data_IF_146734257172
#
_entry.id   IF_146734257172
#
_cell.length_a   1.000
_cell.length_b   1.000
_cell.length_c   1.000
_cell.angle_alpha   90.00
_cell.angle_beta   90.00
_cell.angle_gamma   90.00
#
_symmetry.space_group_name_H-M   'P 1'
#
loop_
_entity.id
_entity.type
_entity.pdbx_description
1 polymer ?
#
# COMPACT_ATOMS: atom_id res chain seq x y z
N UNK A 1 -1.66 -19.71 -1.80
CA UNK A 1 -1.01 -18.87 -0.54
C UNK A 1 -0.70 -20.04 0.49
N UNK A 2 0.19 -20.66 1.14
CA UNK A 2 -0.29 -21.70 1.99
C UNK A 2 -1.09 -21.26 3.16
N UNK A 3 -1.49 -22.30 4.04
CA UNK A 3 -2.63 -21.60 4.69
C UNK A 3 -2.44 -21.07 6.06
N UNK A 4 -1.30 -21.15 6.35
CA UNK A 4 -1.30 -20.64 7.88
C UNK A 4 0.90 -19.24 8.08
N UNK A 5 0.64 -19.04 6.94
CA UNK A 5 1.60 -17.71 6.55
C UNK A 5 1.02 -16.44 6.51
N UNK A 6 1.05 -15.62 7.10
CA UNK A 6 1.52 -13.72 6.99
C UNK A 6 2.17 -14.15 5.59
N UNK A 7 1.80 -12.89 4.96
CA UNK A 7 2.45 -12.51 3.41
C UNK A 7 3.79 -11.92 4.28
N UNK A 8 5.10 -12.95 4.09
CA UNK A 8 6.34 -12.42 3.68
C UNK A 8 6.73 -10.92 2.93
N UNK A 9 5.78 -10.64 2.09
CA UNK A 9 6.31 -9.15 1.55
C UNK A 9 5.34 -8.34 3.03
N UNK A 10 4.35 -8.57 3.18
CA UNK A 10 3.33 -7.48 4.62
C UNK A 10 4.70 -7.89 5.58
N UNK A 11 5.22 -8.66 5.77
CA UNK A 11 6.44 -8.57 6.89
C UNK A 11 6.92 -7.67 6.22
N UNK A 12 7.65 -7.99 4.91
CA UNK A 12 9.33 -6.73 4.46
C UNK A 12 8.86 -5.35 4.32
N UNK A 13 7.70 -5.15 3.69
CA UNK A 13 7.21 -3.65 3.58
C UNK A 13 6.85 -3.19 5.05
N UNK A 14 5.93 -3.70 6.11
CA UNK A 14 5.98 -2.88 7.86
C UNK A 14 7.71 -2.89 8.43
N UNK A 15 8.52 -4.09 8.18
CA UNK A 15 9.64 -3.83 8.16
C UNK A 15 10.61 -2.28 7.81
N UNK A 16 10.31 -2.16 6.36
CA UNK A 16 11.17 -1.02 5.36
C UNK A 16 10.31 0.49 6.23
N UNK A 17 9.16 0.59 6.43
CA UNK A 17 8.07 1.25 7.68
C UNK A 17 8.93 1.86 8.71
N UNK A 18 9.23 0.53 9.16
CA UNK A 18 9.59 0.45 10.83
C UNK A 18 11.18 0.90 11.02
N UNK A 19 12.32 0.39 10.22
CA UNK A 19 13.53 0.59 9.92
C UNK A 19 13.85 2.42 9.37
N UNK A 20 12.93 2.87 8.29
CA UNK A 20 12.79 4.31 8.23
C UNK A 20 12.62 4.93 9.28
N UNK A 21 11.89 4.46 10.27
CA UNK A 21 11.05 5.82 11.28
C UNK A 21 12.44 5.29 12.16
N UNK A 22 12.91 4.59 12.33
CA UNK A 22 14.28 4.35 13.57
C UNK A 22 15.60 4.68 13.30
N UNK A 23 16.01 4.67 11.77
CA UNK A 23 16.96 5.38 11.49
C UNK A 23 17.15 6.39 10.75
N UNK A 24 16.20 6.81 9.63
CA UNK A 24 16.39 8.13 8.97
C UNK A 24 16.30 9.22 9.82
N UNK A 25 16.56 10.41 9.50
CA UNK A 25 16.83 11.73 10.76
C UNK A 25 15.47 12.57 10.43
N UNK A 26 15.03 12.19 8.67
CA UNK A 26 14.15 12.94 8.48
C UNK A 26 12.96 11.88 7.63
N UNK A 27 11.95 11.72 8.46
CA UNK A 27 11.10 11.18 8.34
C UNK A 27 9.87 11.85 6.67
N UNK A 28 9.67 10.79 6.10
CA UNK A 28 8.57 10.82 4.98
C UNK A 28 7.26 10.34 5.31
N UNK A 29 7.59 9.32 6.50
CA UNK A 29 6.37 8.52 6.73
C UNK A 29 6.38 8.25 8.61
N UNK A 30 5.78 8.80 9.57
CA UNK A 30 6.27 8.32 10.53
C UNK A 30 5.14 6.65 10.71
N UNK A 31 5.30 5.70 10.43
CA UNK A 31 4.58 4.94 10.91
C UNK A 31 5.03 4.25 12.65
N UNK A 32 4.23 4.86 13.69
CA UNK A 32 4.72 4.47 15.04
C UNK A 32 4.62 3.31 15.52
N UNK A 33 4.11 2.20 14.36
CA UNK A 33 3.38 1.22 15.03
C UNK A 33 3.81 -0.43 13.98
N UNK A 34 4.34 -0.08 13.11
CA UNK A 34 5.28 -0.64 12.00
C UNK A 34 6.18 -2.01 12.74
N UNK A 35 6.89 -1.25 13.41
CA UNK A 35 7.85 -2.22 14.23
C UNK A 35 6.80 -3.03 15.69
N UNK A 36 5.81 -2.75 15.64
CA UNK A 36 5.32 -3.63 16.61
C UNK A 36 4.48 -4.57 16.33
N UNK A 37 3.94 -4.51 14.63
CA UNK A 37 3.23 -5.55 13.47
C UNK A 37 4.07 -6.26 13.00
N UNK A 38 5.47 -6.62 13.63
CA UNK A 38 6.76 -7.32 12.54
C UNK A 38 6.36 -8.51 13.53
N UNK A 39 7.04 -9.57 12.98
CA UNK A 39 7.49 -10.83 13.95
C UNK A 39 9.13 -10.77 15.06
N UNK A 40 9.19 -11.11 16.18
CA UNK A 40 9.86 -10.48 16.80
C UNK A 40 11.44 -10.69 16.23
N UNK A 41 11.57 -11.87 15.46
CA UNK A 41 13.15 -12.10 14.77
C UNK A 41 13.34 -10.70 13.70
N UNK A 42 12.59 -10.20 13.31
CA UNK A 42 12.49 -9.50 12.11
C UNK A 42 12.46 -7.93 12.86
N UNK A 43 12.11 -7.82 14.22
CA UNK A 43 12.38 -6.47 15.03
C UNK A 43 13.55 -6.45 15.46
N UNK A 44 13.80 -7.40 16.08
CA UNK A 44 15.41 -7.20 16.14
C UNK A 44 16.41 -6.76 15.67
N UNK A 45 16.30 -7.40 14.57
CA UNK A 45 16.88 -7.40 13.23
C UNK A 45 17.03 -5.68 12.82
N UNK A 46 15.87 -5.08 12.99
CA UNK A 46 15.39 -3.81 12.88
C UNK A 46 16.27 -3.07 13.80
N UNK A 47 15.91 -3.30 14.82
CA UNK A 47 16.39 -2.20 16.15
C UNK A 47 18.04 -2.79 16.28
N UNK A 48 18.68 -3.37 15.30
CA UNK A 48 19.83 -3.35 15.35
C UNK A 48 20.36 -2.85 14.29
N UNK A 49 19.84 -2.50 13.66
CA UNK A 49 20.61 -2.26 12.33
C UNK A 49 20.85 -2.85 11.19
N UNK A 50 20.75 -3.78 11.44
CA UNK A 50 20.96 -5.33 10.63
C UNK A 50 20.38 -5.34 9.03
N UNK A 51 18.80 -4.86 9.79
CA UNK A 51 17.95 -5.18 8.31
C UNK A 51 18.07 -3.60 7.28
N UNK A 52 18.98 -2.64 7.97
CA UNK A 52 19.23 -1.28 7.36
C UNK A 52 20.54 -1.92 6.44
N UNK A 53 21.08 -2.39 7.07
CA UNK A 53 22.59 -2.87 6.04
C UNK A 53 22.31 -3.95 5.18
N UNK A 54 21.32 -4.85 5.35
CA UNK A 54 20.77 -5.72 4.37
C UNK A 54 20.00 -4.90 3.04
N UNK A 55 19.57 -3.73 3.43
CA UNK A 55 18.57 -3.14 2.44
C UNK A 55 19.76 -2.59 1.45
N UNK A 56 20.62 -2.10 2.35
CA UNK A 56 22.17 -1.37 1.58
C UNK A 56 22.43 -2.57 0.36
N UNK A 57 22.86 -3.42 0.76
CA UNK A 57 23.61 -4.41 0.76
C UNK A 57 23.00 -5.62 -0.65
N UNK A 58 21.62 -5.18 -0.92
CA UNK A 58 20.68 -5.49 -1.54
C UNK A 58 20.27 -4.76 -2.85
N UNK A 59 20.94 -3.36 -2.29
CA UNK A 59 20.52 -1.99 -3.23
C UNK A 59 18.90 -1.59 -2.95
N UNK A 60 17.84 -2.13 -2.02
CA UNK A 60 16.85 -1.92 -1.87
C UNK A 60 16.04 -0.76 -1.16
N UNK A 61 16.79 0.29 -0.73
CA UNK A 61 16.59 1.83 -0.90
C UNK A 61 15.92 2.32 -1.41
N UNK A 62 15.81 2.11 -2.87
CA UNK A 62 14.64 2.82 -3.60
C UNK A 62 13.50 2.02 -3.27
N UNK A 63 13.13 0.93 -3.13
CA UNK A 63 11.85 0.15 -2.66
C UNK A 63 11.76 0.69 -1.26
N UNK A 64 12.19 0.41 -0.38
CA UNK A 64 11.67 1.61 1.20
C UNK A 64 11.57 2.83 0.68
N UNK A 65 11.99 4.11 0.13
CA UNK A 65 11.96 5.21 -0.23
C UNK A 65 10.39 5.18 -1.22
N UNK A 66 9.97 4.00 -1.88
CA UNK A 66 8.75 3.95 -2.31
C UNK A 66 7.48 3.57 -2.07
N UNK A 67 7.67 2.66 -0.59
CA UNK A 67 7.11 2.07 0.60
C UNK A 67 6.89 3.14 1.37
N UNK A 68 7.76 4.73 2.06
CA UNK A 68 7.28 5.26 2.75
C UNK A 68 6.57 6.25 2.27
N UNK A 69 6.91 6.63 0.78
CA UNK A 69 6.70 7.85 -0.35
C UNK A 69 4.72 7.45 -0.29
N UNK A 70 4.60 5.97 -0.50
CA UNK A 70 2.92 5.85 -1.12
C UNK A 70 1.89 5.76 0.28
N UNK A 71 3.19 5.83 1.55
CA UNK A 71 2.40 5.48 2.46
C UNK A 71 2.14 6.83 3.01
N UNK A 72 2.91 7.79 2.70
CA UNK A 72 2.80 8.93 3.23
C UNK A 72 1.29 9.81 2.03
N UNK A 73 1.82 9.40 0.77
CA UNK A 73 0.83 10.39 -0.11
C UNK A 73 -0.61 9.69 -0.07
N UNK A 74 -1.10 8.01 0.89
CA UNK A 74 -2.14 7.56 0.96
C UNK A 74 -3.08 8.30 1.77
N UNK A 75 -2.05 8.74 3.05
CA UNK A 75 -2.16 9.35 4.22
C UNK A 75 -2.86 10.83 3.64
N UNK A 76 -2.02 11.64 3.05
CA UNK A 76 -2.24 13.41 2.73
C UNK A 76 -3.36 12.97 1.88
N UNK A 77 -3.65 12.46 0.89
CA UNK A 77 -4.92 12.38 0.38
C UNK A 77 -6.13 11.87 1.43
N UNK A 78 -6.39 10.93 1.80
CA UNK A 78 -7.24 10.70 3.22
C UNK A 78 -7.38 11.72 3.79
N UNK A 79 -6.32 12.42 4.31
CA UNK A 79 -6.78 13.94 5.41
C UNK A 79 -7.37 14.75 4.78
N UNK A 80 -7.57 15.06 2.81
CA UNK A 80 -7.66 15.63 2.36
C UNK A 80 -9.72 15.26 2.71
N UNK A 81 -9.63 13.87 2.00
CA UNK A 81 -10.81 13.87 1.76
C UNK A 81 -11.14 13.63 3.17
N UNK A 82 -11.15 13.48 4.46
CA UNK A 82 -11.55 13.69 5.51
C UNK A 82 -11.90 15.08 5.68
N UNK A 83 -11.12 16.02 5.60
CA UNK A 83 -11.64 17.49 5.48
C UNK A 83 -13.03 17.94 4.66
N UNK A 84 -13.43 16.80 3.44
CA UNK A 84 -14.44 17.10 2.79
C UNK A 84 -15.26 16.71 3.19
N UNK A 85 -15.10 15.47 4.44
CA UNK A 85 -16.32 15.00 4.57
C UNK A 85 -16.75 13.70 4.67
N UNK A 86 -15.60 13.02 4.14
CA UNK A 86 -14.94 11.20 4.15
C UNK A 86 -14.99 11.10 5.80
N UNK A 87 -15.95 9.38 5.66
CA UNK A 87 -15.51 9.30 7.28
C UNK A 87 -15.45 7.47 7.26
N UNK A 88 -15.25 6.99 6.02
CA UNK A 88 -14.65 5.50 5.77
C UNK A 88 -13.48 5.41 5.12
N UNK A 89 -13.41 4.53 5.45
CA UNK A 89 -12.04 4.18 4.94
C UNK A 89 -12.02 2.69 4.54
N UNK A 90 -11.41 1.87 3.07
CA UNK A 90 -11.22 0.57 3.15
C UNK A 90 -9.97 0.60 2.81
N UNK A 91 -9.51 -0.31 3.47
CA UNK A 91 -7.81 -0.83 3.42
C UNK A 91 -8.08 -2.85 2.46
N UNK A 92 -7.79 -2.33 0.91
CA UNK A 92 -7.73 -4.06 0.36
C UNK A 92 -6.55 -4.36 0.68
N UNK A 93 -6.20 -5.53 0.74
CA UNK A 93 -5.35 -6.09 1.12
C UNK A 93 -4.45 -5.39 2.51
N UNK A 94 -5.02 -5.56 3.31
CA UNK A 94 -4.61 -4.49 4.31
C UNK A 94 -3.38 -5.15 4.97
N UNK A 95 -2.67 -6.63 4.73
CA UNK A 95 -1.08 -7.16 5.30
C UNK A 95 -1.49 -6.27 6.73
N UNK A 96 -0.16 -5.77 6.56
CA UNK A 96 0.34 -5.44 8.60
C UNK A 96 0.33 -3.47 7.95
N UNK A 97 -0.96 -2.60 7.25
CA UNK A 97 -0.67 -1.78 7.20
C UNK A 97 -0.96 -1.44 8.39
N UNK A 98 -0.84 -0.07 9.18
CA UNK A 98 -1.13 0.78 10.19
C UNK A 98 -2.23 1.60 10.40
N UNK A 99 -3.25 2.19 9.43
CA UNK A 99 -3.89 2.56 9.15
C UNK A 99 -4.81 2.81 10.50
N UNK A 100 -5.44 1.27 10.50
CA UNK A 100 -6.02 1.03 11.85
C UNK A 100 -6.01 1.88 13.50
N UNK A 101 -4.99 2.07 13.33
CA UNK A 101 -4.30 2.46 14.28
C UNK A 101 -3.56 4.06 14.28
N UNK A 102 -3.28 4.60 13.10
CA UNK A 102 -3.18 5.96 13.04
C UNK A 102 -4.09 6.67 12.54
N UNK A 103 -5.19 6.28 12.25
CA UNK A 103 -6.61 7.14 11.92
C UNK A 103 -7.02 7.88 12.50
N UNK A 104 -7.37 8.98 12.12
CA UNK A 104 -8.70 10.30 12.84
C UNK A 104 -10.07 9.26 13.35
N UNK A 105 -10.26 9.30 14.68
CA UNK A 105 -11.12 8.91 15.37
C UNK A 105 -12.44 8.69 14.63
N UNK A 106 -13.22 9.87 14.07
CA UNK A 106 -14.30 10.01 13.22
C UNK A 106 -14.32 8.95 12.22
N UNK A 107 -13.16 8.70 11.77
CA UNK A 107 -12.85 7.46 10.85
C UNK A 107 -13.19 6.18 11.20
N UNK A 108 -14.25 5.81 10.53
CA UNK A 108 -14.19 3.64 10.17
C UNK A 108 -13.54 3.37 9.31
N UNK A 109 -12.56 2.02 10.13
CA UNK A 109 -11.75 1.46 9.12
C UNK A 109 -12.64 0.29 8.48
N UNK A 110 -12.56 -0.50 7.31
CA UNK A 110 -12.85 -1.14 7.26
C UNK A 110 -11.34 -2.19 6.15
N UNK A 111 -10.77 -3.31 6.90
CA UNK A 111 -9.73 -3.91 6.71
C UNK A 111 -9.93 -5.15 5.84
N UNK A 112 -9.86 -5.05 4.56
CA UNK A 112 -9.96 -6.55 3.57
C UNK A 112 -9.44 -6.99 3.39
N UNK A 113 -8.85 -8.42 4.09
CA UNK A 113 -7.72 -9.19 3.39
C UNK A 113 -8.01 -10.86 3.64
N UNK A 114 -7.14 -11.58 3.05
CA UNK A 114 -6.98 -12.80 3.41
C UNK A 114 -7.52 -13.59 5.04
N UNK A 115 -7.62 -14.19 5.41
CA UNK A 115 -8.47 -14.71 6.63
C UNK A 115 -7.05 -15.38 7.50
N UNK A 116 -5.88 -15.78 6.45
CA UNK A 116 -4.82 -16.33 7.51
C UNK A 116 -4.10 -14.68 7.98
N UNK A 117 -3.66 -13.83 6.96
CA UNK A 117 -3.42 -12.50 6.96
C UNK A 117 -3.91 -11.84 8.17
N UNK A 118 -4.84 -11.59 8.30
CA UNK A 118 -5.88 -11.01 9.21
C UNK A 118 -5.87 -11.46 10.43
N UNK A 119 -5.86 -13.28 10.58
CA UNK A 119 -5.75 -13.20 11.81
C UNK A 119 -4.41 -13.07 12.75
N UNK A 120 -3.39 -13.01 11.50
CA UNK A 120 -1.90 -12.80 12.12
C UNK A 120 -1.70 -11.57 12.29
N UNK A 121 -2.46 -10.61 11.96
CA UNK A 121 -2.29 -9.01 12.42
C UNK A 121 -3.45 -8.85 13.34
N UNK A 122 -4.49 -9.50 13.46
CA UNK A 122 -5.30 -8.77 14.65
C UNK A 122 -5.21 -9.97 16.59
N UNK A 123 -4.19 -10.86 16.04
CA UNK A 123 -3.57 -11.29 17.17
C UNK A 123 -2.03 -10.25 17.55
N UNK A 124 -1.85 -9.93 16.77
CA UNK A 124 -0.71 -8.54 17.11
C UNK A 124 -0.88 -7.34 17.88
N UNK A 125 -2.20 -6.71 17.27
CA UNK A 125 -2.48 -5.73 17.58
C UNK A 125 -3.38 -6.04 19.21
N UNK A 126 -3.88 -7.60 19.08
CA UNK A 126 -4.87 -7.60 20.81
C UNK A 126 -3.35 -7.85 21.46
N UNK A 127 -2.49 -8.64 21.56
CA UNK A 127 -0.73 -8.39 22.19
C UNK A 127 -0.69 -6.52 22.48
N UNK A 128 -0.93 -5.72 21.50
CA UNK A 128 -0.62 -4.32 21.68
C UNK A 128 -1.72 -3.59 22.75
N UNK A 129 -2.82 -4.57 22.88
CA UNK A 129 -3.96 -3.91 23.67
C UNK A 129 -4.85 -2.60 22.89
N UNK A 130 -4.41 -2.16 21.68
CA UNK A 130 -4.66 -1.21 20.67
C UNK A 130 -6.11 -1.01 20.50
N UNK A 131 -6.61 0.42 20.64
CA UNK A 131 -7.95 0.57 20.50
C UNK A 131 -8.96 0.21 19.44
N UNK A 132 -9.39 -0.45 18.77
CA UNK A 132 -9.76 -1.11 17.50
C UNK A 132 -10.95 -0.36 17.58
N UNK A 133 -12.18 0.29 18.44
CA UNK A 133 -13.21 1.03 18.16
C UNK A 133 -13.36 1.68 16.89
N UNK A 134 -14.45 1.47 15.85
CA UNK A 134 -14.68 2.02 14.43
C UNK A 134 -13.79 1.06 13.66
N UNK A 135 -13.12 -0.03 14.07
CA UNK A 135 -12.46 -1.07 12.92
C UNK A 135 -13.06 -2.30 12.69
N UNK A 136 -13.27 -2.71 11.48
CA UNK A 136 -13.89 -4.12 11.13
C UNK A 136 -12.89 -4.78 10.56
N UNK A 137 -12.82 -5.96 10.50
CA UNK A 137 -12.11 -7.15 9.75
C UNK A 137 -12.61 -7.46 8.80
N UNK A 138 -12.75 -7.91 7.69
CA UNK A 138 -13.70 -8.41 6.80
C UNK A 138 -12.62 -9.24 5.75
N UNK A 139 -12.62 -10.40 6.52
CA UNK A 139 -11.96 -11.84 5.76
C UNK A 139 -12.30 -11.87 4.28
N UNK A 140 -11.49 -12.13 3.31
CA UNK A 140 -11.80 -12.61 2.04
C UNK A 140 -10.74 -13.39 1.44
N UNK A 141 -11.11 -14.68 1.53
CA UNK A 141 -10.19 -15.68 0.14
C UNK A 141 -10.52 -15.13 -1.63
N UNK A 142 -9.65 -14.38 -2.18
CA UNK A 142 -9.72 -13.92 -3.28
C UNK A 142 -9.99 -14.99 -4.21
N UNK A 143 -9.54 -15.82 -4.08
CA UNK A 143 -9.52 -17.54 -4.86
C UNK A 143 -10.79 -18.13 -4.64
N UNK A 144 -11.81 -17.78 -3.96
CA UNK A 144 -13.35 -18.22 -3.45
C UNK A 144 -14.32 -17.54 -3.72
N UNK A 145 -13.70 -15.97 -3.31
CA UNK A 145 -15.00 -14.88 -3.13
C UNK A 145 -14.64 -13.79 -3.82
N UNK A 146 -15.92 -13.06 -4.38
CA UNK A 146 -15.44 -11.46 -4.98
C UNK A 146 -15.52 -10.39 -3.90
N UNK A 147 -14.67 -9.69 -4.47
CA UNK A 147 -14.52 -8.47 -3.36
C UNK A 147 -16.15 -7.61 -3.01
N UNK A 148 -16.54 -7.77 -4.03
CA UNK A 148 -18.13 -7.15 -3.73
C UNK A 148 -19.07 -7.82 -3.07
N UNK A 149 -19.13 -9.17 -2.87
CA UNK A 149 -19.44 -10.15 -1.99
C UNK A 149 -19.28 -9.66 -0.82
N UNK A 150 -17.84 -9.68 -0.23
CA UNK A 150 -17.40 -9.54 0.96
C UNK A 150 -17.49 -8.20 1.36
N UNK A 151 -17.58 -6.68 0.71
CA UNK A 151 -17.84 -5.33 1.08
C UNK A 151 -19.37 -5.15 1.33
N UNK A 152 -20.32 -5.89 0.50
CA UNK A 152 -21.43 -6.01 0.78
C UNK A 152 -21.91 -6.49 2.05
N UNK A 153 -21.31 -7.29 3.03
CA UNK A 153 -21.86 -7.90 4.40
C UNK A 153 -20.86 -7.07 5.27
N UNK A 154 -19.83 -6.47 5.10
CA UNK A 154 -19.27 -5.47 5.40
C UNK A 154 -20.11 -4.01 6.13
N UNK A 155 -19.60 -3.22 7.34
CA UNK A 155 -20.49 -2.26 7.21
C UNK A 155 -20.38 -1.00 6.83
N UNK A 156 -19.88 -1.14 5.55
CA UNK A 156 -19.61 -0.16 4.44
C UNK A 156 -20.56 0.46 4.20
N UNK A 157 -21.36 2.12 4.67
CA UNK A 157 -22.50 2.55 4.02
C UNK A 157 -22.10 2.93 2.64
N UNK A 158 -22.90 2.38 1.49
CA UNK A 158 -23.02 2.22 0.35
C UNK A 158 -23.41 3.63 -0.52
N UNK A 159 -24.49 4.70 0.68
CA UNK A 159 -24.46 5.57 0.19
C UNK A 159 -24.33 7.10 0.45
N UNK A 160 -22.64 6.45 1.17
CA UNK A 160 -21.74 8.00 1.61
C UNK A 160 -20.59 7.78 1.02
N UNK A 161 -19.73 8.86 0.56
CA UNK A 161 -18.50 8.38 -0.14
C UNK A 161 -17.34 7.72 0.91
N UNK A 162 -16.67 6.91 0.73
CA UNK A 162 -15.93 5.99 1.05
C UNK A 162 -14.02 6.74 0.28
N UNK A 163 -13.10 6.18 1.04
CA UNK A 163 -11.83 6.37 0.94
C UNK A 163 -11.17 4.81 0.79
N UNK A 164 -10.74 4.09 -0.15
CA UNK A 164 -9.85 3.17 -0.32
C UNK A 164 -8.61 3.28 -1.06
N UNK A 165 -8.32 2.28 -0.53
CA UNK A 165 -6.72 2.24 -0.61
C UNK A 165 -6.18 0.86 -0.83
N UNK A 166 -5.72 0.49 -2.18
CA UNK A 166 -5.45 -0.61 -2.50
C UNK A 166 -3.63 -0.62 -3.29
N UNK A 167 -2.86 -1.13 -2.03
CA UNK A 167 -1.04 -0.62 -1.99
C UNK A 167 -0.55 -1.78 -2.06
N UNK A 168 0.47 -2.10 -3.08
CA UNK A 168 1.48 -2.85 -2.75
C UNK A 168 0.86 -4.20 -3.79
N UNK A 169 -0.18 -4.11 -4.38
CA UNK A 169 -1.14 -5.29 -4.36
C UNK A 169 -1.09 -5.64 -6.60
N UNK A 170 -1.09 -4.38 -7.30
CA UNK A 170 -1.78 -4.92 -8.62
C UNK A 170 -0.29 -5.38 -9.38
N UNK A 171 0.88 -5.09 -9.18
CA UNK A 171 2.29 -6.05 -9.84
C UNK A 171 2.19 -7.26 -9.74
N UNK A 172 1.58 -7.93 -8.74
CA UNK A 172 0.49 -9.21 -8.56
C UNK A 172 -0.29 -9.87 -8.69
N UNK A 173 -0.63 -8.90 -9.77
CA UNK A 173 -2.13 -9.48 -10.17
C UNK A 173 -2.01 -9.33 -11.75
N UNK A 174 -2.64 -10.53 -12.64
CA UNK A 174 -3.01 -10.27 -14.19
C UNK A 174 -3.67 -9.16 -14.34
N UNK A 175 -3.80 -8.22 -15.19
CA UNK A 175 -4.26 -7.08 -15.35
C UNK A 175 -5.70 -7.25 -15.41
N UNK A 176 -6.31 -8.32 -16.02
CA UNK A 176 -7.53 -8.95 -16.44
C UNK A 176 -8.24 -8.54 -14.99
N UNK A 177 -7.76 -9.59 -13.98
CA UNK A 177 -8.18 -9.30 -12.43
C UNK A 177 -8.08 -7.88 -11.82
N UNK A 178 -7.35 -7.09 -11.81
CA UNK A 178 -7.03 -5.61 -11.69
C UNK A 178 -7.36 -5.10 -11.67
N UNK A 179 -8.38 -5.13 -13.53
CA UNK A 179 -9.71 -4.87 -14.03
C UNK A 179 -10.93 -5.04 -13.39
N UNK A 180 -11.06 -6.09 -13.41
CA UNK A 180 -12.34 -6.82 -12.50
C UNK A 180 -12.39 -6.15 -10.78
N UNK A 181 -10.77 -6.15 -10.32
CA UNK A 181 -10.99 -5.74 -9.06
C UNK A 181 -11.29 -4.03 -9.07
N UNK A 182 -11.29 -2.81 -10.01
CA UNK A 182 -11.40 -1.92 -10.37
C UNK A 182 -13.15 -1.54 -10.35
N UNK A 183 -13.61 -2.47 -11.06
CA UNK A 183 -15.08 -2.84 -11.14
C UNK A 183 -15.61 -3.02 -10.29
N UNK A 184 -15.37 -4.10 -9.53
CA UNK A 184 -16.01 -4.54 -8.23
C UNK A 184 -16.11 -3.53 -6.99
N UNK A 185 -14.37 -2.72 -6.94
CA UNK A 185 -14.92 -1.08 -5.87
C UNK A 185 -16.10 -0.30 -6.45
N UNK A 186 -15.47 0.09 -7.80
CA UNK A 186 -17.05 1.01 -7.77
C UNK A 186 -18.48 0.86 -8.13
N UNK A 187 -18.48 -0.56 -8.17
CA UNK A 187 -19.76 -1.39 -7.86
C UNK A 187 -20.15 -1.08 -6.19
N UNK A 188 -18.99 -0.97 -5.22
CA UNK A 188 -19.25 -1.11 -3.74
C UNK A 188 -19.28 0.12 -3.30
N UNK A 189 -18.74 1.13 -3.87
CA UNK A 189 -19.11 2.73 -3.26
C UNK A 189 -19.70 3.31 -3.82
N UNK A 190 -20.31 4.75 -2.97
CA UNK A 190 -21.08 5.57 -3.78
C UNK A 190 -20.42 6.68 -4.91
N UNK A 191 -20.69 7.54 -5.70
CA UNK A 191 -20.25 8.32 -6.13
C UNK A 191 -19.61 9.43 -5.24
N UNK A 192 -18.43 9.81 -5.67
CA UNK A 192 -17.29 10.99 -5.19
C UNK A 192 -16.36 9.97 -4.48
N UNK A 193 -16.36 8.98 -4.30
CA UNK A 193 -15.52 8.09 -3.33
C UNK A 193 -13.99 8.01 -3.87
N UNK A 194 -13.31 8.10 -3.44
CA UNK A 194 -11.91 8.04 -3.66
C UNK A 194 -11.04 7.07 -3.40
N UNK A 195 -9.77 6.37 -4.80
CA UNK A 195 -9.21 5.21 -4.33
C UNK A 195 -8.02 5.92 -4.87
N UNK A 196 -6.78 5.11 -3.71
CA UNK A 196 -5.66 5.30 -4.09
C UNK A 196 -4.86 3.79 -4.05
N UNK A 197 -3.73 3.91 -5.75
CA UNK A 197 -3.68 2.77 -5.77
C UNK A 197 -2.33 2.78 -6.40
N UNK A 198 -1.11 2.09 -6.10
CA UNK A 198 0.16 2.00 -7.11
C UNK A 198 0.39 0.81 -7.79
N UNK A 199 1.76 1.23 -9.20
CA UNK A 199 1.46 0.25 -9.68
C UNK A 199 3.17 0.22 -10.57
N UNK A 200 3.38 -0.33 -10.91
CA UNK A 200 4.91 -0.35 -12.07
C UNK A 200 4.44 -0.07 -13.41
N UNK A 201 4.98 0.81 -13.78
CA UNK A 201 5.81 0.86 -15.71
C UNK A 201 6.24 -0.04 -16.29
N UNK A 202 6.32 -0.44 -17.09
CA UNK A 202 7.31 -1.02 -17.92
C UNK A 202 8.63 -0.52 -18.33
N UNK A 203 9.73 -1.23 -17.71
CA UNK A 203 10.85 -1.05 -17.85
C UNK A 203 11.81 -0.37 -19.12
N UNK A 204 11.29 -0.97 -20.32
CA UNK A 204 11.34 -0.43 -21.35
C UNK A 204 11.18 1.60 -21.55
N UNK A 205 9.89 1.84 -20.75
CA UNK A 205 9.59 3.61 -20.32
C UNK A 205 10.60 3.64 -19.52
N UNK A 206 11.58 3.69 -18.80
CA UNK A 206 12.88 3.96 -18.16
C UNK A 206 14.08 4.91 -19.15
N UNK A 207 14.25 6.05 -18.56
CA UNK A 207 15.52 6.07 -18.77
C UNK A 207 17.06 5.44 -18.33
N UNK A 208 18.13 5.58 -19.09
CA UNK A 208 19.50 4.48 -19.02
C UNK A 208 19.57 4.33 -17.56
N UNK A 209 19.65 5.51 -16.59
CA UNK A 209 19.66 5.15 -15.71
C UNK A 209 18.88 5.25 -14.51
N UNK A 210 17.47 5.52 -14.77
CA UNK A 210 16.15 4.73 -13.64
C UNK A 210 16.34 3.12 -14.04
N UNK A 211 16.66 3.07 -15.26
CA UNK A 211 16.96 1.41 -16.16
C UNK A 211 18.07 0.37 -15.04
N UNK A 212 18.89 1.05 -14.73
CA UNK A 212 19.77 0.46 -14.17
C UNK A 212 19.84 0.50 -13.22
N UNK A 213 18.91 1.22 -12.18
CA UNK A 213 18.24 1.10 -10.64
C UNK A 213 17.37 0.47 -10.71
N UNK A 214 16.52 0.21 -11.38
CA UNK A 214 15.44 -0.65 -11.59
C UNK A 214 15.95 -2.25 -11.62
N UNK A 215 16.67 -2.28 -12.58
CA UNK A 215 17.62 -3.75 -12.86
C UNK A 215 18.00 -4.09 -11.60
N UNK A 216 18.98 -3.71 -10.86
CA UNK A 216 19.84 -4.20 -9.96
C UNK A 216 18.81 -4.30 -8.85
N UNK A 217 17.77 -3.52 -8.52
CA UNK A 217 17.27 -3.64 -6.89
C UNK A 217 16.00 -4.40 -7.18
N UNK A 218 15.54 -5.10 -8.81
CA UNK A 218 14.66 -6.09 -9.17
C UNK A 218 15.70 -7.72 -8.74
N UNK A 219 16.65 -7.77 -9.35
CA UNK A 219 17.46 -8.66 -9.15
C UNK A 219 17.46 -9.35 -7.35
N UNK A 220 17.50 -7.61 -6.29
CA UNK A 220 17.59 -8.04 -5.30
C UNK A 220 16.56 -8.70 -4.39
N UNK A 221 14.94 -8.06 -5.21
CA UNK A 221 13.65 -8.47 -4.92
C UNK A 221 13.75 -9.92 -4.89
N UNK A 222 14.36 -10.40 -6.29
CA UNK A 222 13.87 -11.85 -6.70
C UNK A 222 13.88 -12.67 -5.79
N UNK A 223 15.18 -12.43 -4.96
CA UNK A 223 15.62 -13.41 -3.86
C UNK A 223 14.91 -13.45 -2.53
N UNK A 224 13.88 -12.37 -2.39
CA UNK A 224 13.36 -12.59 -1.26
C UNK A 224 11.92 -11.75 -1.03
N UNK A 225 11.20 -11.69 -2.19
CA UNK A 225 9.80 -11.33 -2.46
C UNK A 225 9.03 -12.26 -3.65
N UNK A 226 7.93 -11.94 -3.11
CA UNK A 226 6.92 -12.52 -4.68
C UNK A 226 7.65 -11.97 -6.27
N UNK A 227 6.98 -12.86 -6.92
CA UNK A 227 7.60 -12.33 -8.68
C UNK A 227 6.56 -11.32 -8.66
N UNK A 228 6.86 -10.47 -9.36
CA UNK A 228 6.04 -9.20 -10.28
C UNK A 228 5.79 -9.64 -11.33
N UNK A 229 4.56 -9.50 -11.89
CA UNK A 229 4.46 -10.58 -12.72
C UNK A 229 3.06 -9.50 -13.93
N UNK A 230 2.78 -8.20 -13.49
CA UNK A 230 2.01 -7.28 -14.64
C UNK A 230 2.56 -5.74 -14.44
N UNK A 231 2.91 -5.52 -15.36
CA UNK A 231 3.06 -3.37 -15.43
C UNK A 231 1.92 -2.87 -16.34
N UNK A 232 1.54 -1.96 -15.99
CA UNK A 232 0.89 -0.82 -16.96
C UNK A 232 1.59 0.83 -17.62
N UNK A 233 0.84 0.54 -18.99
CA UNK A 233 1.29 1.97 -19.27
C UNK A 233 0.33 2.57 -18.55
N UNK A 234 0.87 4.20 -18.41
CA UNK A 234 0.25 4.84 -17.74
C UNK A 234 -1.21 5.36 -18.42
N UNK A 235 -1.06 5.55 -20.29
CA UNK A 235 -2.36 5.86 -20.51
C UNK A 235 -3.82 5.18 -20.69
N UNK A 236 -2.72 3.38 -20.64
CA UNK A 236 -3.79 2.64 -20.57
C UNK A 236 -4.61 2.16 -19.49
N UNK A 237 -3.91 2.29 -18.41
CA UNK A 237 -4.36 2.34 -16.76
C UNK A 237 -5.52 3.64 -16.65
N UNK A 238 -5.04 4.78 -17.38
CA UNK A 238 -5.99 5.57 -17.24
C UNK A 238 -7.16 5.88 -18.36
N UNK A 239 -7.34 5.18 -19.25
CA UNK A 239 -8.38 4.15 -19.75
C UNK A 239 -9.45 3.51 -19.41
N UNK A 240 -8.66 2.45 -18.89
CA UNK A 240 -9.21 1.71 -17.57
C UNK A 240 -9.90 2.11 -16.20
N UNK A 241 -9.28 2.89 -15.68
CA UNK A 241 -10.02 3.98 -14.64
C UNK A 241 -11.54 4.33 -14.85
N UNK A 242 -11.59 5.35 -16.19
CA UNK A 242 -12.57 6.17 -17.35
C UNK A 242 -13.69 4.65 -17.42
N UNK A 243 -12.93 3.92 -18.41
CA UNK A 243 -13.56 2.29 -18.61
C UNK A 243 -14.50 2.09 -17.40
N UNK A 244 -13.93 2.18 -16.26
CA UNK A 244 -14.59 1.26 -15.06
C UNK A 244 -14.99 2.02 -13.93
N UNK A 245 -15.69 3.95 -14.20
CA UNK A 245 -16.24 4.65 -13.66
C UNK A 245 -15.25 5.18 -12.90
N UNK A 246 -14.22 5.56 -13.01
CA UNK A 246 -13.23 6.50 -12.21
C UNK A 246 -12.80 7.76 -13.33
N UNK A 247 -12.37 8.31 -12.34
CA UNK A 247 -11.88 10.15 -12.84
C UNK A 247 -10.60 10.05 -12.32
N UNK A 248 -9.85 9.98 -12.85
CA UNK A 248 -7.98 10.12 -12.81
C UNK A 248 -8.10 11.92 -11.95
N UNK A 249 -7.79 11.86 -10.65
CA UNK A 249 -7.15 12.78 -9.63
C UNK A 249 -5.81 13.42 -9.97
N UNK A 250 -4.82 12.27 -9.75
CA UNK A 250 -3.63 12.78 -10.26
C UNK A 250 -3.24 10.97 -10.67
N UNK A 251 -2.34 11.66 -11.59
CA UNK A 251 -1.31 9.88 -11.23
C UNK A 251 0.35 10.59 -11.02
N UNK A 252 0.91 10.16 -10.17
CA UNK A 252 2.40 10.78 -9.68
C UNK A 252 3.41 9.79 -10.32
N UNK A 253 4.53 10.17 -10.77
CA UNK A 253 5.17 9.30 -11.18
C UNK A 253 6.86 9.46 -9.79
N UNK A 254 7.65 8.89 -10.07
CA UNK A 254 8.76 9.22 -8.99
C UNK A 254 9.23 10.33 -8.62
N UNK A 255 9.78 10.95 -9.96
CA UNK A 255 10.49 12.45 -9.66
C UNK A 255 9.66 13.18 -8.59
N UNK A 256 7.69 13.24 -9.39
CA UNK A 256 7.22 14.08 -8.39
C UNK A 256 7.09 14.03 -6.84
N UNK A 257 6.80 12.09 -6.51
CA UNK A 257 6.84 11.87 -5.47
C UNK A 257 8.32 12.18 -4.73
N UNK A 258 9.82 12.36 -5.44
CA UNK A 258 10.69 12.50 -5.44
C UNK A 258 10.73 14.25 -4.44
N UNK A 259 10.22 15.33 -5.40
CA UNK A 259 10.09 16.59 -5.57
C UNK A 259 9.27 16.32 -3.80
N UNK A 260 8.00 15.97 -4.21
CA UNK A 260 7.01 16.06 -2.64
C UNK A 260 7.83 16.02 -1.73
N UNK A 261 8.41 14.70 -1.49
CA UNK A 261 8.56 13.97 -0.36
C UNK A 261 10.37 14.00 0.03
N UNK A 262 10.75 14.07 -0.75
CA UNK A 262 12.52 13.55 -0.54
C UNK A 262 13.31 15.16 -0.95
N UNK A 263 12.78 16.44 -1.24
CA UNK A 263 13.11 17.37 -1.42
C UNK A 263 13.80 18.01 -0.60
N UNK A 264 15.65 18.27 -0.87
CA UNK A 264 16.69 18.84 0.24
C UNK A 264 17.42 17.62 0.96
N UNK A 265 16.51 16.28 0.87
CA UNK A 265 17.23 15.29 1.65
C UNK A 265 18.85 15.09 1.63
N UNK A 266 19.36 14.73 2.12
CA UNK A 266 20.92 14.54 2.32
C UNK A 266 21.66 13.23 2.31
N UNK A 267 20.60 12.15 2.97
CA UNK A 267 20.93 10.65 2.72
C UNK A 267 20.52 9.65 1.71
N UNK A 268 20.14 10.50 0.36
CA UNK A 268 20.03 9.93 -0.79
C UNK A 268 18.33 8.94 -0.92
N UNK A 269 17.39 8.99 -0.13
CA UNK A 269 16.31 8.47 -0.17
C UNK A 269 15.68 8.95 -1.42
N UNK A 270 15.20 8.11 -2.12
CA UNK A 270 14.57 8.17 -3.25
C UNK A 270 13.52 6.92 -3.70
N UNK A 271 12.28 7.08 -4.57
CA UNK A 271 11.60 5.87 -4.70
C UNK A 271 11.73 5.38 -5.93
N UNK A 272 10.97 3.96 -5.68
CA UNK A 272 11.15 2.92 -7.36
C UNK A 272 11.27 4.23 -8.41
N UNK A 273 11.91 3.82 -9.37
CA UNK A 273 11.95 4.52 -10.39
C UNK A 273 10.79 4.38 -11.59
N UNK A 274 10.43 2.76 -11.19
CA UNK A 274 9.07 2.54 -12.02
C UNK A 274 7.70 2.32 -11.32
N UNK A 275 7.60 3.02 -10.31
CA UNK A 275 6.71 2.68 -9.43
C UNK A 275 5.59 4.43 -9.38
N UNK A 276 4.49 4.33 -9.75
CA UNK A 276 3.54 5.39 -9.85
C UNK A 276 2.88 5.26 -8.86
N UNK A 277 1.60 6.45 -8.49
CA UNK A 277 0.52 6.05 -7.28
C UNK A 277 -0.35 7.03 -8.17
N UNK A 278 -1.52 6.49 -8.76
CA UNK A 278 -3.13 6.49 -8.89
C UNK A 278 -4.16 7.28 -7.86
N UNK A 279 -4.23 8.34 -7.93
CA UNK A 279 -5.40 8.67 -6.92
C UNK A 279 -6.66 8.82 -7.91
N UNK A 280 -7.67 8.13 -8.18
CA UNK A 280 -8.69 8.40 -8.79
C UNK A 280 -10.09 8.73 -7.84
N UNK A 281 -11.45 8.89 -8.47
CA UNK A 281 -12.69 9.61 -7.78
C UNK A 281 -13.34 8.82 -8.65
N UNK A 282 -14.56 7.94 -7.97
CA UNK A 282 -15.76 7.50 -8.54
C UNK A 282 -16.67 8.60 -9.14
N UNK A 283 -16.98 8.49 -10.46
CA UNK A 283 -18.22 9.08 -10.55
C UNK A 283 -19.63 8.61 -10.78
#
# INVERSE_FOLDING_TARGET
MEPDRSSHTAEFTAAMRADHRLHDADLVFDDAFALQLIQPELRASVEKGEYRAMLERMHLRPTQGHIVQRARFADDALAAAVARGVRQLVVLAAGLDSSCLRRDPRVRVIEVDHPASQRAKRERLAALAAPLDGVEFTAVDFEREELGAALARSSLDRTRPAFVTWIGVTMYLPAAITAATLAQIRASVAPGSELVFDYPIPLDQLDPEALAVARTKNAGLARIAEPRITTYDPPDLAHTLVERGFALIEDVGPAELDARYCAGRRDGLRGNPENRIAHARAV
#
